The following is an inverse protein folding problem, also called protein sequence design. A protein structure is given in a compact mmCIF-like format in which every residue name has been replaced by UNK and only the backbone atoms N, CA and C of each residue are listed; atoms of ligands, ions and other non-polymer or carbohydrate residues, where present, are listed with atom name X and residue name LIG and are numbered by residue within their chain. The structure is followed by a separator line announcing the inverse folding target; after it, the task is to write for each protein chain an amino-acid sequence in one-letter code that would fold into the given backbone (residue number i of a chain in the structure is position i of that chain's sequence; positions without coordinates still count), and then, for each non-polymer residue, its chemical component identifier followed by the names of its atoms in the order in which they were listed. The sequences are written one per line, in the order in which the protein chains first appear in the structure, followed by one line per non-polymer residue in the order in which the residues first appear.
data_IF_794169370656
#
_entry.id   IF_794169370656
#
_cell.length_a   1.000
_cell.length_b   1.000
_cell.length_c   1.000
_cell.angle_alpha   90.00
_cell.angle_beta   90.00
_cell.angle_gamma   90.00
#
_symmetry.space_group_name_H-M   'P 1'
#
loop_
_entity.id
_entity.type
_entity.pdbx_description
1 polymer ?
#
# COMPACT_ATOMS: atom_id res chain seq x y z
N UNK A 1 -9.63 11.05 -91.96
CA UNK A 1 -10.10 9.27 -92.08
C UNK A 1 -10.10 9.35 -90.49
N UNK A 2 -10.68 8.71 -90.42
CA UNK A 2 -11.57 7.99 -88.87
C UNK A 2 -11.28 8.39 -87.55
N UNK A 3 -11.68 8.14 -86.42
CA UNK A 3 -13.32 7.46 -86.52
C UNK A 3 -13.52 7.99 -84.65
N UNK A 4 -14.52 8.15 -83.66
CA UNK A 4 -15.35 7.64 -82.84
C UNK A 4 -14.45 7.47 -81.50
N UNK A 5 -15.34 7.96 -80.64
CA UNK A 5 -15.67 7.88 -79.17
C UNK A 5 -15.13 6.51 -78.05
N UNK A 6 -14.16 6.66 -77.11
CA UNK A 6 -14.73 6.11 -75.79
C UNK A 6 -14.66 6.70 -74.56
N UNK A 7 -15.73 7.25 -73.93
CA UNK A 7 -15.79 7.43 -72.48
C UNK A 7 -14.96 6.36 -71.62
N UNK A 8 -13.75 6.60 -70.31
CA UNK A 8 -13.80 5.84 -69.74
C UNK A 8 -14.06 6.74 -68.20
N UNK A 9 -15.38 6.69 -67.51
CA UNK A 9 -15.64 7.17 -66.01
C UNK A 9 -14.51 6.28 -64.79
N UNK A 10 -13.41 6.77 -64.45
CA UNK A 10 -12.42 6.27 -63.31
C UNK A 10 -12.88 7.42 -61.98
N UNK A 11 -13.55 6.48 -61.59
CA UNK A 11 -13.93 6.49 -59.76
C UNK A 11 -12.80 7.00 -59.07
N UNK A 12 -12.93 8.34 -58.09
CA UNK A 12 -11.96 8.84 -57.45
C UNK A 12 -12.56 8.23 -56.23
N UNK A 13 -11.41 6.94 -55.73
CA UNK A 13 -11.52 6.76 -54.33
C UNK A 13 -10.07 7.65 -53.52
N UNK A 14 -10.91 8.97 -52.91
CA UNK A 14 -10.41 9.47 -52.02
C UNK A 14 -10.44 8.32 -50.45
N UNK A 15 -8.91 8.13 -50.11
CA UNK A 15 -8.71 7.13 -48.78
C UNK A 15 -8.73 7.97 -48.21
N UNK A 16 -9.75 8.29 -46.92
CA UNK A 16 -9.82 9.18 -45.84
C UNK A 16 -8.76 7.98 -45.00
N UNK A 17 -7.60 8.81 -44.94
CA UNK A 17 -6.89 8.20 -43.46
C UNK A 17 -7.65 8.44 -42.64
N UNK A 18 -8.19 7.65 -41.88
CA UNK A 18 -8.58 7.59 -40.38
C UNK A 18 -7.49 8.15 -39.57
N UNK A 19 -7.88 8.95 -38.39
CA UNK A 19 -7.08 8.97 -37.09
C UNK A 19 -6.94 8.02 -36.80
N UNK A 20 -5.29 7.09 -36.71
CA UNK A 20 -5.05 6.33 -35.41
C UNK A 20 -4.97 7.24 -34.28
N UNK A 21 -6.04 7.07 -33.73
CA UNK A 21 -6.45 8.01 -32.29
C UNK A 21 -4.66 6.96 -31.40
N UNK A 22 -4.26 8.00 -31.20
CA UNK A 22 -2.74 7.80 -30.33
C UNK A 22 -4.01 6.89 -29.10
N UNK A 23 -3.26 5.39 -28.44
CA UNK A 23 -3.51 5.58 -27.35
C UNK A 23 -3.07 6.28 -26.04
N UNK A 24 -4.49 7.81 -25.19
CA UNK A 24 -3.54 8.11 -25.06
C UNK A 24 -3.34 6.82 -23.47
N UNK A 25 -2.22 7.04 -23.33
CA UNK A 25 -1.96 5.99 -22.11
C UNK A 25 -2.28 7.24 -21.31
N UNK A 26 -3.27 6.47 -20.50
CA UNK A 26 -3.76 6.65 -19.56
C UNK A 26 -2.46 7.41 -18.02
N UNK A 27 -2.70 8.60 -18.18
CA UNK A 27 -1.73 8.87 -16.52
C UNK A 27 -2.21 7.56 -15.59
N UNK A 28 -0.42 7.50 -15.21
CA UNK A 28 -0.80 6.52 -14.05
C UNK A 28 -2.10 7.27 -13.15
N UNK A 29 -3.05 6.58 -12.69
CA UNK A 29 -4.07 6.39 -11.72
C UNK A 29 -3.79 7.16 -10.50
N UNK A 30 -3.78 8.38 -10.96
CA UNK A 30 -3.51 9.31 -9.29
C UNK A 30 -4.90 9.52 -8.13
N UNK A 31 -4.57 8.93 -7.23
CA UNK A 31 -5.65 9.17 -6.04
C UNK A 31 -5.95 7.69 -4.97
N UNK A 32 -6.77 7.76 -4.46
CA UNK A 32 -6.81 7.22 -3.41
C UNK A 32 -7.06 5.60 -3.95
N UNK A 33 -6.23 4.30 -3.52
CA UNK A 33 -6.43 3.15 -3.76
C UNK A 33 -8.04 2.78 -2.96
N UNK A 34 -8.65 2.58 -3.12
CA UNK A 34 -10.11 2.29 -2.41
C UNK A 34 -10.78 0.81 -3.25
N UNK A 35 -10.07 0.55 -4.14
CA UNK A 35 -10.70 -0.59 -4.49
C UNK A 35 -10.23 -2.10 -3.95
N UNK A 36 -9.23 -2.02 -2.85
CA UNK A 36 -8.49 -3.03 -2.13
C UNK A 36 -7.16 -3.39 -2.64
N UNK A 37 -7.01 -5.10 -2.36
CA UNK A 37 -6.15 -5.92 -3.11
C UNK A 37 -5.66 -5.33 -4.95
N UNK A 38 -6.96 -5.63 -5.71
CA UNK A 38 -6.61 -5.94 -7.13
C UNK A 38 -6.64 -4.46 -7.57
N UNK A 39 -6.88 -3.37 -7.11
CA UNK A 39 -6.44 -1.68 -7.03
C UNK A 39 -5.38 -1.78 -6.66
N UNK A 40 -4.60 -2.29 -6.07
CA UNK A 40 -2.97 -2.24 -5.50
C UNK A 40 -2.03 -2.63 -6.61
N UNK A 41 -2.74 -4.04 -7.31
CA UNK A 41 -2.08 -4.76 -7.85
C UNK A 41 -2.03 -3.81 -9.36
N UNK A 42 -3.15 -3.20 -10.26
CA UNK A 42 -2.99 -2.18 -11.03
C UNK A 42 -2.34 -1.11 -11.21
N UNK A 43 -2.13 -0.51 -9.71
CA UNK A 43 -0.62 0.91 -9.24
C UNK A 43 0.22 0.28 -9.91
N UNK A 44 0.82 -1.19 -8.89
CA UNK A 44 1.77 -1.79 -9.43
C UNK A 44 2.30 -1.92 -11.04
N UNK A 45 1.66 -2.48 -11.41
CA UNK A 45 1.28 -2.89 -13.22
C UNK A 45 1.41 -1.56 -14.36
N UNK A 46 0.92 -0.70 -13.43
CA UNK A 46 0.83 0.87 -13.96
C UNK A 46 2.04 1.33 -14.06
N UNK A 47 2.59 1.21 -12.32
CA UNK A 47 4.15 2.22 -12.37
C UNK A 47 5.34 0.83 -13.22
N UNK A 48 5.24 -0.28 -13.68
CA UNK A 48 6.08 -0.85 -14.47
C UNK A 48 6.86 -1.97 -13.70
N UNK A 49 6.25 -2.04 -12.14
CA UNK A 49 6.74 -3.14 -11.37
C UNK A 49 5.79 -4.46 -11.42
N UNK A 50 6.38 -5.96 -11.54
CA UNK A 50 5.17 -7.14 -12.13
C UNK A 50 5.63 -8.31 -11.06
N UNK A 51 5.42 -9.10 -11.26
CA UNK A 51 5.23 -10.71 -10.30
C UNK A 51 5.55 -9.76 -9.03
N UNK A 52 4.35 -9.48 -8.71
CA UNK A 52 3.94 -8.73 -7.19
C UNK A 52 3.63 -10.29 -6.55
N UNK A 53 4.52 -10.48 -5.20
CA UNK A 53 3.66 -10.71 -4.06
C UNK A 53 4.25 -10.78 -2.61
N UNK A 54 3.99 -11.57 -1.73
CA UNK A 54 3.58 -11.26 -0.35
C UNK A 54 2.59 -9.42 -0.47
N UNK A 55 1.95 -9.80 -1.01
CA UNK A 55 0.89 -8.20 -1.09
C UNK A 55 0.25 -7.83 0.05
N UNK A 56 0.32 -7.28 1.23
CA UNK A 56 -0.17 -6.86 2.52
C UNK A 56 -1.01 -5.57 2.31
N UNK A 57 -1.84 -5.15 3.17
CA UNK A 57 -2.06 -3.53 3.84
C UNK A 57 -1.29 -3.51 5.14
N UNK A 58 -0.33 -3.16 5.24
CA UNK A 58 -0.09 -2.33 6.52
C UNK A 58 -0.28 -0.81 6.92
N UNK A 59 -0.71 -0.20 7.89
CA UNK A 59 -0.60 0.42 8.44
C UNK A 59 -1.26 1.76 7.17
N UNK A 60 -2.52 1.48 6.70
CA UNK A 60 -2.69 2.48 5.73
C UNK A 60 -1.64 2.05 4.54
N UNK A 61 -0.80 1.81 3.80
CA UNK A 61 -0.49 1.25 2.73
C UNK A 61 -0.51 0.13 2.23
N UNK A 62 -0.51 -0.26 1.29
CA UNK A 62 0.06 -1.72 0.37
C UNK A 62 1.21 -1.85 0.45
N UNK A 63 1.62 -2.91 1.10
CA UNK A 63 3.20 -3.37 0.88
C UNK A 63 3.23 -4.74 -0.02
N UNK A 64 4.60 -4.92 -0.70
CA UNK A 64 4.27 -6.20 -1.53
C UNK A 64 6.00 -6.05 -2.05
N UNK A 65 6.50 -7.39 -2.55
CA UNK A 65 7.61 -7.52 -3.47
C UNK A 65 7.24 -7.28 -4.21
N UNK A 66 8.28 -7.06 -5.58
CA UNK A 66 7.86 -7.17 -7.16
C UNK A 66 9.43 -7.05 -7.67
N UNK A 67 8.86 -7.38 -8.86
CA UNK A 67 10.26 -7.07 -9.91
C UNK A 67 10.14 -6.06 -10.64
N UNK A 68 11.09 -4.79 -10.84
CA UNK A 68 11.08 -3.81 -11.43
C UNK A 68 10.96 -3.91 -12.69
N UNK A 69 11.14 -3.25 -14.12
CA UNK A 69 11.17 -3.99 -15.53
C UNK A 69 12.54 -4.05 -15.88
N UNK A 70 13.31 -3.30 -14.97
CA UNK A 70 15.45 -4.14 -15.43
C UNK A 70 15.52 -5.66 -15.01
N UNK A 71 14.61 -6.01 -13.90
CA UNK A 71 14.77 -7.55 -13.18
C UNK A 71 15.15 -7.09 -12.05
N UNK A 72 15.22 -5.87 -11.35
CA UNK A 72 15.95 -6.12 -9.66
C UNK A 72 14.39 -6.15 -8.58
N UNK A 73 14.83 -6.99 -8.02
CA UNK A 73 13.54 -7.29 -7.12
C UNK A 73 13.66 -5.91 -6.19
N UNK A 74 12.41 -5.70 -5.48
CA UNK A 74 12.35 -4.43 -4.54
C UNK A 74 10.91 -4.73 -3.82
N UNK A 75 10.80 -4.10 -2.58
CA UNK A 75 10.07 -3.90 -1.60
C UNK A 75 9.17 -2.28 -2.41
N UNK A 76 7.90 -2.47 -2.27
CA UNK A 76 7.20 -1.22 -2.75
C UNK A 76 5.84 -1.12 -1.76
N UNK A 77 5.90 0.18 -1.13
CA UNK A 77 4.80 0.93 -0.23
C UNK A 77 3.97 1.97 -0.87
N UNK A 78 2.84 1.78 -1.19
CA UNK A 78 1.49 2.79 -1.72
C UNK A 78 0.59 2.66 -1.00
N UNK A 79 0.75 4.42 -0.44
CA UNK A 79 0.12 4.95 0.63
C UNK A 79 -1.52 4.33 0.03
N UNK A 80 -2.20 4.01 0.69
CA UNK A 80 -3.81 3.72 0.42
C UNK A 80 -4.93 4.83 0.18
N UNK A 81 -4.51 6.22 0.56
CA UNK A 81 -5.15 7.37 0.88
C UNK A 81 -5.00 8.21 -0.50
N UNK A 82 -2.98 8.24 -0.55
CA UNK A 82 -3.24 9.03 -1.44
C UNK A 82 -2.57 8.54 -2.92
N UNK A 83 -2.61 7.07 -2.81
CA UNK A 83 -1.46 6.91 -4.45
C UNK A 83 -0.41 6.72 -4.26
N UNK A 84 0.36 7.14 -3.37
CA UNK A 84 2.02 7.55 -3.56
C UNK A 84 2.54 6.14 -3.22
N UNK A 85 3.53 5.98 -4.45
CA UNK A 85 4.14 4.67 -4.38
C UNK A 85 5.95 5.34 -4.28
N UNK A 86 5.76 4.30 -3.63
CA UNK A 86 7.77 3.74 -3.18
C UNK A 86 8.27 2.93 -3.55
N UNK A 87 9.45 2.72 -4.20
CA UNK A 87 10.02 1.74 -3.86
C UNK A 87 11.46 1.23 -3.63
N UNK A 88 11.50 0.25 -3.25
CA UNK A 88 13.59 0.30 -2.76
C UNK A 88 13.72 -0.30 -4.35
N UNK A 89 15.56 -0.08 -3.93
CA UNK A 89 16.50 0.10 -5.50
C UNK A 89 16.60 1.13 -5.88
N UNK A 90 15.48 2.74 -5.18
CA UNK A 90 15.97 3.93 -5.42
C UNK A 90 17.51 3.70 -5.19
N UNK A 91 17.98 5.28 -5.59
CA UNK A 91 19.29 5.58 -5.03
C UNK A 91 19.53 7.36 -4.64
N UNK A 92 19.85 7.32 -3.58
CA UNK A 92 19.83 9.40 -3.57
C UNK A 92 18.54 9.37 -2.49
N UNK A 93 17.75 10.14 -3.20
CA UNK A 93 16.55 11.18 -2.26
C UNK A 93 15.51 9.55 -2.51
N UNK A 94 15.71 8.49 -3.41
CA UNK A 94 14.50 7.65 -3.66
C UNK A 94 15.09 6.10 -2.94
N UNK A 95 15.98 6.33 -1.71
CA UNK A 95 16.68 5.08 -0.99
C UNK A 95 15.95 5.23 0.07
N UNK A 96 15.54 4.49 0.89
CA UNK A 96 14.59 4.11 2.24
C UNK A 96 15.94 5.08 3.18
N UNK A 97 15.30 5.56 4.36
CA UNK A 97 16.21 6.54 5.20
C UNK A 97 17.02 5.20 6.23
N UNK A 98 18.42 5.73 6.63
CA UNK A 98 19.40 5.07 7.47
C UNK A 98 18.86 5.00 8.72
N UNK A 99 18.44 3.98 9.11
CA UNK A 99 18.58 3.48 10.53
C UNK A 99 19.32 5.06 11.57
N UNK A 100 20.29 5.84 11.16
CA UNK A 100 21.07 6.83 11.83
C UNK A 100 19.43 7.99 11.73
N UNK A 101 19.55 8.50 10.38
CA UNK A 101 18.69 9.34 10.18
C UNK A 101 16.73 9.10 10.80
N UNK A 102 16.67 7.96 10.82
CA UNK A 102 15.58 7.55 11.57
C UNK A 102 15.50 7.76 13.28
N UNK A 103 16.79 7.52 13.84
CA UNK A 103 17.01 7.50 15.30
C UNK A 103 17.08 9.46 15.39
N UNK A 104 17.50 10.03 14.91
CA UNK A 104 17.58 11.33 14.86
C UNK A 104 16.08 11.99 14.55
N UNK A 105 15.25 11.58 13.86
CA UNK A 105 14.23 12.52 13.85
C UNK A 105 13.19 11.87 15.19
N UNK A 106 13.52 10.40 15.50
CA UNK A 106 12.46 9.90 16.64
C UNK A 106 13.16 11.09 17.91
N UNK A 107 14.71 11.10 17.99
CA UNK A 107 15.00 11.81 19.09
C UNK A 107 14.61 13.19 18.93
N UNK A 108 14.31 13.97 17.54
CA UNK A 108 14.09 15.22 17.66
C UNK A 108 12.40 15.16 17.91
N UNK A 109 11.39 14.54 17.21
CA UNK A 109 10.08 14.61 18.22
C UNK A 109 9.87 14.36 19.40
N UNK A 110 11.19 13.72 20.33
CA UNK A 110 10.74 13.65 21.64
C UNK A 110 10.82 12.60 22.05
N UNK A 111 11.12 11.65 21.36
CA UNK A 111 11.67 10.30 21.82
C UNK A 111 12.73 9.77 22.06
N UNK A 112 12.59 8.82 23.78
CA UNK A 112 13.87 8.52 24.03
C UNK A 112 14.45 7.34 23.98
N UNK A 113 15.03 6.55 24.43
CA UNK A 113 15.81 5.42 24.58
C UNK A 113 15.33 4.59 23.66
N UNK A 114 15.72 4.57 22.26
CA UNK A 114 15.54 4.67 20.44
C UNK A 114 16.74 3.54 20.79
N UNK A 115 16.02 2.24 20.54
CA UNK A 115 16.88 0.90 19.98
C UNK A 115 15.81 -0.28 18.98
N UNK A 116 16.77 -0.73 18.59
CA UNK A 116 16.09 -1.79 17.77
C UNK A 116 15.51 -1.20 16.61
N UNK A 117 16.01 -0.59 15.79
CA UNK A 117 16.04 -0.20 14.63
C UNK A 117 16.29 -1.39 13.72
N UNK A 118 15.01 -2.05 12.73
CA UNK A 118 14.51 -3.08 11.54
C UNK A 118 14.30 -2.45 10.63
N UNK A 119 14.34 -2.76 9.82
CA UNK A 119 14.00 -1.89 8.73
C UNK A 119 13.29 -3.62 7.54
N UNK A 120 12.02 -3.20 7.91
CA UNK A 120 10.87 -4.59 7.09
C UNK A 120 9.81 -4.18 6.68
N UNK A 121 9.92 -4.66 5.32
CA UNK A 121 8.44 -4.35 4.83
C UNK A 121 8.70 -3.06 4.36
N UNK A 122 9.42 -2.14 3.93
CA UNK A 122 9.39 -0.89 3.38
C UNK A 122 9.05 0.55 5.36
N UNK A 123 8.95 -0.44 6.24
CA UNK A 123 8.76 0.38 7.78
C UNK A 123 10.06 0.13 8.38
N UNK A 124 10.38 0.95 9.35
CA UNK A 124 11.17 0.74 10.27
C UNK A 124 10.13 0.37 11.68
N UNK A 125 10.67 -0.49 12.06
CA UNK A 125 10.33 -0.94 13.55
C UNK A 125 11.17 -0.50 14.38
N UNK A 126 10.70 0.48 15.41
CA UNK A 126 11.88 0.78 16.95
C UNK A 126 10.90 0.50 18.10
N UNK A 127 11.83 0.62 18.96
CA UNK A 127 11.68 0.38 20.57
C UNK A 127 12.07 1.91 20.75
N UNK A 128 11.31 2.29 21.82
CA UNK A 128 11.12 3.89 22.55
C UNK A 128 10.80 3.96 23.73
N UNK A 129 10.98 5.12 24.31
CA UNK A 129 10.09 5.88 25.28
C UNK A 129 9.42 7.46 24.73
N UNK A 130 7.98 6.96 24.86
CA UNK A 130 7.58 8.62 24.63
C UNK A 130 7.64 9.22 25.47
N UNK A 131 7.18 10.63 25.42
CA UNK A 131 6.95 11.46 26.43
C UNK A 131 6.73 11.80 27.33
N UNK A 132 5.70 10.72 27.64
CA UNK A 132 5.04 10.09 29.15
C UNK A 132 5.68 9.39 29.68
N UNK A 133 6.93 9.06 29.41
CA UNK A 133 7.65 7.66 29.97
C UNK A 133 7.72 6.15 29.78
N UNK A 134 6.30 6.01 28.78
CA UNK A 134 5.86 4.77 28.27
C UNK A 134 6.85 3.98 27.39
N UNK A 135 7.18 2.79 27.57
CA UNK A 135 7.86 1.75 26.30
C UNK A 135 6.85 2.25 25.04
N UNK A 136 6.93 1.96 24.27
CA UNK A 136 6.85 1.81 22.67
C UNK A 136 7.04 1.61 21.75
N UNK A 137 6.68 0.93 20.92
CA UNK A 137 6.99 -0.07 19.85
C UNK A 137 6.49 1.10 18.80
N UNK A 138 7.65 1.59 17.78
CA UNK A 138 6.75 2.60 16.45
C UNK A 138 7.44 1.77 15.23
N UNK A 139 6.23 1.92 14.37
CA UNK A 139 5.97 2.06 13.17
C UNK A 139 6.41 3.33 12.50
N UNK A 140 7.29 3.14 11.45
CA UNK A 140 7.99 4.77 10.87
C UNK A 140 7.92 4.48 9.44
N UNK A 141 7.51 5.06 8.88
CA UNK A 141 7.28 4.74 7.33
C UNK A 141 8.84 4.85 6.92
N UNK A 142 9.21 4.55 5.88
CA UNK A 142 10.99 3.93 5.97
C UNK A 142 11.43 5.25 4.44
N UNK A 143 11.01 6.02 4.13
CA UNK A 143 11.43 7.42 3.14
C UNK A 143 10.88 8.64 3.86
N UNK A 144 10.02 8.54 4.71
CA UNK A 144 9.30 9.71 5.26
C UNK A 144 9.79 10.06 6.20
N UNK A 145 10.09 9.09 7.13
CA UNK A 145 10.31 8.62 8.90
C UNK A 145 9.36 9.32 9.61
N UNK A 146 7.80 9.31 9.15
CA UNK A 146 6.93 9.04 9.94
C UNK A 146 6.69 8.27 10.23
N UNK A 147 6.50 8.70 11.93
CA UNK A 147 5.85 7.35 13.00
C UNK A 147 4.23 7.20 12.87
N UNK A 148 3.98 6.03 11.87
CA UNK A 148 2.88 5.65 11.79
C UNK A 148 1.76 4.98 12.42
N UNK A 149 2.64 4.63 13.45
CA UNK A 149 1.87 3.50 14.18
C UNK A 149 2.80 4.17 15.52
N UNK A 150 2.20 4.23 16.60
CA UNK A 150 2.72 4.20 17.86
C UNK A 150 1.62 2.71 19.26
N UNK A 151 2.58 1.92 19.88
CA UNK A 151 2.17 0.91 20.32
C UNK A 151 2.27 1.14 21.95
N UNK A 152 1.62 1.24 22.56
CA UNK A 152 2.50 1.03 24.40
C UNK A 152 2.34 -0.21 24.71
N UNK A 153 4.28 -0.62 24.82
CA UNK A 153 4.44 -2.37 25.32
C UNK A 153 3.57 -2.37 26.37
N UNK A 154 3.10 -3.53 26.68
CA UNK A 154 2.68 -4.42 28.18
C UNK A 154 1.33 -3.75 28.94
N UNK A 155 1.14 -2.55 28.46
CA UNK A 155 -0.10 -1.82 29.69
C UNK A 155 -1.29 -2.16 28.68
N UNK A 156 -2.47 -2.01 29.38
CA UNK A 156 -3.59 -2.00 29.18
C UNK A 156 -3.67 -0.90 28.05
N UNK A 157 -4.88 -1.35 27.33
CA UNK A 157 -5.13 -0.44 25.72
C UNK A 157 -6.02 0.80 26.66
N UNK A 158 -5.87 1.51 27.13
CA UNK A 158 -6.85 2.57 27.48
C UNK A 158 -7.74 3.19 26.19
N UNK A 159 -9.20 2.88 26.49
CA UNK A 159 -9.71 2.82 25.41
C UNK A 159 -10.12 2.05 24.05
N UNK A 160 -9.46 0.54 24.88
CA UNK A 160 -10.16 -0.36 23.44
C UNK A 160 -11.41 -0.68 23.42
N UNK A 161 -11.46 -0.99 21.71
CA UNK A 161 -13.23 -1.00 21.31
C UNK A 161 -13.23 -3.01 22.27
N UNK A 162 -14.02 -3.26 22.48
CA UNK A 162 -14.95 -4.67 22.67
C UNK A 162 -14.79 -5.21 21.27
N UNK A 163 -14.94 -6.90 21.06
CA UNK A 163 -15.03 -7.65 20.42
C UNK A 163 -15.99 -7.59 19.01
N UNK A 164 -17.22 -7.46 19.76
CA UNK A 164 -18.31 -6.62 19.31
C UNK A 164 -18.10 -5.28 18.57
N UNK A 165 -17.49 -4.42 18.81
CA UNK A 165 -17.47 -3.13 18.36
C UNK A 165 -16.35 -3.27 16.62
N UNK A 166 -15.26 -4.29 17.15
CA UNK A 166 -14.34 -4.67 16.00
C UNK A 166 -14.93 -5.15 15.16
N UNK A 167 -16.23 -6.35 15.43
CA UNK A 167 -16.51 -7.13 14.30
C UNK A 167 -17.47 -5.97 13.65
N UNK A 168 -17.99 -5.40 14.21
CA UNK A 168 -19.11 -3.92 13.53
C UNK A 168 -18.55 -3.67 12.59
N UNK A 169 -17.01 -2.06 12.83
CA UNK A 169 -15.94 -2.10 12.45
C UNK A 169 -15.79 -3.01 10.80
N UNK A 170 -15.75 -4.27 11.02
CA UNK A 170 -14.36 -4.38 10.10
C UNK A 170 -15.73 -5.48 9.23
N UNK A 171 -17.00 -5.77 9.34
CA UNK A 171 -18.26 -5.78 8.62
C UNK A 171 -18.74 -4.54 7.56
N UNK A 172 -18.75 -3.38 8.34
CA UNK A 172 -18.84 -2.32 7.44
C UNK A 172 -17.65 -1.72 6.48
N UNK A 173 -16.64 -2.17 7.00
CA UNK A 173 -15.68 -2.75 6.05
C UNK A 173 -15.11 -3.05 4.84
N UNK A 174 -16.53 -4.27 4.90
CA UNK A 174 -16.90 -5.23 3.95
C UNK A 174 -15.99 -6.75 4.19
N UNK A 175 -15.18 -6.91 5.55
CA UNK A 175 -15.08 -8.22 5.65
C UNK A 175 -15.94 -9.08 5.82
N UNK A 176 -15.68 -10.47 5.82
CA UNK A 176 -17.47 -11.23 5.71
C UNK A 176 -16.46 -12.41 6.61
N UNK A 177 -17.36 -13.30 7.33
CA UNK A 177 -16.84 -14.44 7.88
C UNK A 177 -15.86 -14.25 8.92
N UNK A 178 -15.94 -13.21 9.74
CA UNK A 178 -15.28 -12.62 10.57
C UNK A 178 -15.24 -13.96 11.60
N UNK A 179 -13.48 -14.56 12.00
CA UNK A 179 -14.07 -15.56 13.07
C UNK A 179 -12.57 -15.67 13.81
N UNK A 180 -12.35 -16.15 14.92
CA UNK A 180 -11.46 -16.61 15.74
C UNK A 180 -10.80 -15.02 16.30
N UNK A 181 -11.43 -14.24 16.49
CA UNK A 181 -11.12 -13.28 17.03
C UNK A 181 -10.62 -13.07 18.74
N UNK A 182 -9.49 -12.33 18.83
CA UNK A 182 -8.41 -12.42 19.92
C UNK A 182 -8.33 -11.27 20.47
N UNK A 183 -7.79 -11.19 21.16
CA UNK A 183 -6.94 -9.66 21.95
C UNK A 183 -5.57 -9.95 22.20
N UNK A 184 -4.74 -10.09 21.69
CA UNK A 184 -3.22 -10.14 21.98
C UNK A 184 -2.03 -8.99 22.19
N UNK A 185 -0.79 -9.10 22.61
CA UNK A 185 0.13 -8.15 22.46
C UNK A 185 -0.35 -6.95 22.53
N UNK A 186 -1.63 -6.35 22.61
CA UNK A 186 -1.85 -4.86 22.11
C UNK A 186 -2.47 -4.93 21.07
N UNK A 187 -2.81 -5.71 20.33
CA UNK A 187 -4.03 -5.49 18.91
C UNK A 187 -4.88 -7.16 19.28
N UNK A 188 -5.87 -6.52 18.32
CA UNK A 188 -6.90 -7.50 17.58
C UNK A 188 -6.17 -8.57 16.69
N UNK A 189 -6.78 -9.91 17.26
CA UNK A 189 -6.41 -10.54 15.73
C UNK A 189 -7.83 -11.20 15.14
N UNK A 190 -7.56 -11.51 13.82
CA UNK A 190 -9.22 -11.74 13.42
C UNK A 190 -8.73 -12.81 11.85
N UNK A 191 -9.53 -13.81 11.90
CA UNK A 191 -9.46 -14.44 10.57
C UNK A 191 -10.58 -13.82 9.54
N UNK A 192 -10.58 -13.61 8.90
CA UNK A 192 -11.76 -12.53 7.68
C UNK A 192 -11.28 -13.11 6.06
N UNK A 193 -12.72 -12.70 5.10
CA UNK A 193 -12.49 -12.93 4.05
C UNK A 193 -12.58 -11.76 3.70
N UNK A 194 -11.75 -11.29 2.89
CA UNK A 194 -11.71 -9.14 2.78
C UNK A 194 -12.34 -9.54 1.80
N UNK A 195 -12.96 -7.83 1.39
CA UNK A 195 -13.79 -7.78 -0.15
C UNK A 195 -13.55 -8.39 -1.84
N UNK A 196 -12.07 -9.00 -1.31
CA UNK A 196 -11.57 -9.33 -2.78
C UNK A 196 -12.00 -11.00 -2.59
N UNK A 197 -12.72 -11.42 -1.50
CA UNK A 197 -13.05 -12.94 -1.41
C UNK A 197 -11.62 -13.39 -1.18
N UNK A 198 -10.61 -13.33 -0.53
CA UNK A 198 -9.53 -14.01 -0.27
C UNK A 198 -9.49 -14.42 1.33
N UNK A 199 -9.12 -15.13 2.02
CA UNK A 199 -9.16 -15.46 3.30
C UNK A 199 -7.57 -14.62 3.75
N UNK A 200 -8.00 -13.98 4.76
CA UNK A 200 -7.19 -13.20 5.58
C UNK A 200 -6.70 -13.38 7.23
N UNK A 201 -5.61 -13.25 7.95
CA UNK A 201 -5.44 -12.75 9.04
C UNK A 201 -5.84 -11.13 9.17
N UNK A 202 -5.74 -11.18 10.21
CA UNK A 202 -6.03 -9.03 10.53
C UNK A 202 -5.48 -9.43 11.95
N UNK A 203 -4.31 -7.85 11.63
CA UNK A 203 -4.50 -7.15 12.70
C UNK A 203 -4.75 -5.96 12.98
N UNK A 204 -5.85 -5.61 14.06
CA UNK A 204 -6.81 -4.55 14.29
C UNK A 204 -6.67 -3.73 15.68
N UNK A 205 -6.51 -2.46 15.23
CA UNK A 205 -6.17 -0.98 16.07
C UNK A 205 -7.10 -1.61 17.22
N UNK A 206 -6.52 -1.36 18.39
CA UNK A 206 -7.69 -1.70 19.51
C UNK A 206 -8.56 -1.22 19.71
N UNK A 207 -8.18 0.59 19.69
CA UNK A 207 -8.65 2.26 19.77
C UNK A 207 -9.47 1.97 18.68
N UNK A 208 -9.14 2.02 17.32
CA UNK A 208 -9.38 2.50 16.30
C UNK A 208 -10.95 1.68 15.68
N UNK A 209 -10.11 0.48 15.90
CA UNK A 209 -10.62 -0.72 14.72
C UNK A 209 -10.24 -0.65 13.57
N UNK A 210 -9.12 -0.05 13.09
CA UNK A 210 -8.75 -0.10 11.69
C UNK A 210 -7.83 -1.22 11.64
N UNK A 211 -7.73 -1.87 10.63
CA UNK A 211 -7.01 -3.17 9.81
C UNK A 211 -5.29 -2.21 9.74
N UNK A 212 -4.60 -2.77 11.19
CA UNK A 212 -2.80 -1.82 11.01
C UNK A 212 -2.44 -3.23 10.35
N UNK A 213 -2.54 -4.68 9.68
CA UNK A 213 -2.37 -5.40 8.81
C UNK A 213 -3.14 -6.44 8.16
N UNK A 214 -2.80 -6.86 6.91
CA UNK A 214 -3.89 -8.11 6.22
C UNK A 214 -2.91 -8.93 5.66
N UNK A 215 -2.55 -10.08 6.56
CA UNK A 215 -1.87 -10.72 5.56
C UNK A 215 -2.69 -12.34 5.27
N UNK A 216 -2.23 -12.55 4.03
CA UNK A 216 -3.21 -13.75 3.48
C UNK A 216 -2.59 -15.16 4.42
N UNK A 217 -3.77 -15.85 4.42
CA UNK A 217 -3.42 -17.29 5.09
C UNK A 217 -3.33 -18.15 3.86
#
# INVERSE_FOLDING_TARGET
MHAIKSLVLALALTGIAAPVLAQDAAEPAQGPVSGGAPDALLRFDEAGYFAVYELGLAHGYWTAEATRGDGVRVDLVLDAATGTLWATGGSGADAPLTAAVVRDRLAAAGYRDIRDLELDDGFWEAEARNAAGRRVELIVHAWTGEVVHERVEGGPVAGALTAAQIIERLTAAGYRNIRDLEFDDGVWEADAINPAGVRVELWIDPVTGEVLREERD
#
